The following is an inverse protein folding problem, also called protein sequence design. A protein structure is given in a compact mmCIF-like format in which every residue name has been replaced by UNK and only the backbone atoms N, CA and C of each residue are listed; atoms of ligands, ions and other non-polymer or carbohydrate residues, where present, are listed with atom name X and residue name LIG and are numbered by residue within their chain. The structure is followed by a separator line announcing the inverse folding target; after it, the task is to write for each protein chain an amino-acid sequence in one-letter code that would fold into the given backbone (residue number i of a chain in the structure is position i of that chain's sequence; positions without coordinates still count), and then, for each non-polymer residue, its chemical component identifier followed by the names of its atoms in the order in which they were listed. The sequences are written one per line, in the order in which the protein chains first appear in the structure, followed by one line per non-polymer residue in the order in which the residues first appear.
data_IF_856894563919
#
_entry.id   IF_856894563919
#
_cell.length_a   1.000
_cell.length_b   1.000
_cell.length_c   1.000
_cell.angle_alpha   90.00
_cell.angle_beta   90.00
_cell.angle_gamma   90.00
#
_symmetry.space_group_name_H-M   'P 1'
#
loop_
_entity.id
_entity.type
_entity.pdbx_description
1 polymer ?
#
# COMPACT_ATOMS: atom_id res chain seq x y z
N UNK A 1 -18.40 -23.52 13.95
CA UNK A 1 -17.38 -24.11 12.78
C UNK A 1 -16.58 -24.98 13.93
N UNK A 2 -17.19 -26.78 13.81
CA UNK A 2 -16.27 -27.62 14.71
C UNK A 2 -14.80 -27.83 14.04
N UNK A 3 -13.78 -27.55 14.60
CA UNK A 3 -12.40 -26.88 14.05
C UNK A 3 -11.90 -28.24 14.44
N UNK A 4 -12.37 -29.15 12.73
CA UNK A 4 -11.38 -29.96 12.46
C UNK A 4 -10.10 -30.00 12.41
N UNK A 5 -8.92 -30.66 13.59
CA UNK A 5 -7.68 -30.63 12.80
C UNK A 5 -7.27 -31.14 11.25
N UNK A 6 -7.06 -30.03 10.76
CA UNK A 6 -5.89 -30.76 9.38
C UNK A 6 -5.09 -31.53 9.76
N UNK A 7 -5.12 -33.06 8.52
CA UNK A 7 -4.23 -34.02 9.06
C UNK A 7 -3.47 -33.63 7.51
N UNK A 8 -2.41 -33.99 7.28
CA UNK A 8 -1.05 -33.41 6.18
C UNK A 8 -1.42 -34.96 5.55
N UNK A 9 -2.06 -34.56 4.46
CA UNK A 9 -2.16 -35.93 3.30
C UNK A 9 -0.88 -36.58 2.87
N UNK A 10 0.38 -36.35 3.64
CA UNK A 10 1.63 -36.62 3.01
C UNK A 10 1.97 -37.95 4.00
N UNK A 11 2.06 -37.05 5.33
CA UNK A 11 2.67 -37.65 6.56
C UNK A 11 1.24 -38.25 7.43
N UNK A 12 0.04 -38.05 6.90
CA UNK A 12 -0.69 -38.63 8.19
C UNK A 12 -0.93 -37.56 9.89
N UNK A 13 0.18 -36.98 10.05
CA UNK A 13 -0.12 -36.53 11.06
C UNK A 13 -0.94 -35.12 11.20
N UNK A 14 -1.35 -34.57 12.40
CA UNK A 14 -1.87 -33.24 12.56
C UNK A 14 -0.89 -32.34 13.79
N UNK A 15 0.30 -32.64 14.28
CA UNK A 15 0.94 -32.11 15.32
C UNK A 15 1.40 -31.40 14.75
N UNK A 16 2.33 -31.18 13.61
CA UNK A 16 3.13 -29.94 13.07
C UNK A 16 2.20 -29.32 11.95
N UNK A 17 0.76 -29.57 11.80
CA UNK A 17 0.22 -28.56 10.58
C UNK A 17 0.00 -27.07 11.08
N UNK A 18 0.21 -26.46 11.13
CA UNK A 18 -0.31 -24.85 11.37
C UNK A 18 -1.11 -24.25 10.08
N UNK A 19 -2.03 -23.37 10.29
CA UNK A 19 -2.55 -22.27 9.57
C UNK A 19 -1.28 -21.26 8.88
N UNK A 20 -1.60 -21.25 7.30
CA UNK A 20 -0.52 -20.75 6.58
C UNK A 20 -1.15 -19.02 7.15
N UNK A 21 -1.51 -18.78 7.16
CA UNK A 21 -1.55 -17.09 7.89
C UNK A 21 -0.78 -17.02 9.51
N UNK A 22 -0.53 -18.15 10.42
CA UNK A 22 -0.13 -18.05 11.10
C UNK A 22 1.07 -18.50 11.23
N UNK A 23 1.41 -18.83 10.03
CA UNK A 23 3.56 -19.11 9.67
C UNK A 23 3.97 -17.92 9.09
N UNK A 24 2.93 -17.29 8.25
CA UNK A 24 3.27 -15.99 7.55
C UNK A 24 3.56 -14.89 8.93
N UNK A 25 2.71 -15.20 9.46
CA UNK A 25 2.64 -14.13 10.79
C UNK A 25 3.44 -14.14 12.37
N UNK A 26 3.81 -15.62 12.15
CA UNK A 26 5.11 -16.02 12.69
C UNK A 26 6.95 -15.36 12.29
N UNK A 27 6.60 -15.69 10.30
CA UNK A 27 7.87 -15.62 9.78
C UNK A 27 7.81 -13.90 9.61
N UNK A 28 6.91 -12.85 10.00
CA UNK A 28 6.94 -11.39 9.73
C UNK A 28 7.10 -10.75 11.12
N UNK A 29 7.88 -9.96 11.38
CA UNK A 29 8.08 -8.60 12.46
C UNK A 29 8.10 -7.19 12.33
N UNK A 30 8.01 -6.63 13.40
CA UNK A 30 8.52 -5.90 13.66
C UNK A 30 9.53 -5.74 14.77
N UNK A 31 10.39 -4.93 14.40
CA UNK A 31 12.10 -4.89 15.01
C UNK A 31 11.85 -3.08 15.24
N UNK A 32 11.77 -2.43 16.16
CA UNK A 32 12.24 -1.64 16.95
C UNK A 32 13.44 -1.07 17.55
N UNK A 33 14.58 -1.22 16.78
CA UNK A 33 15.70 -0.83 17.86
C UNK A 33 15.93 0.99 18.19
N UNK A 34 16.90 0.76 19.41
CA UNK A 34 16.82 2.05 19.97
C UNK A 34 18.28 1.86 20.68
N UNK A 35 19.04 2.57 20.08
CA UNK A 35 20.32 2.35 20.28
C UNK A 35 21.29 3.96 20.82
N UNK A 36 22.01 4.33 21.59
CA UNK A 36 23.10 5.51 21.65
C UNK A 36 24.08 5.14 20.45
N UNK A 37 24.19 5.63 19.16
CA UNK A 37 25.00 5.54 18.59
C UNK A 37 26.54 6.92 18.80
N UNK A 38 27.46 6.35 18.99
CA UNK A 38 28.40 7.16 19.10
C UNK A 38 28.98 7.84 17.80
N UNK A 39 29.16 9.05 17.53
CA UNK A 39 30.04 9.39 16.00
C UNK A 39 30.96 10.48 16.70
N UNK A 40 32.06 10.54 15.90
CA UNK A 40 33.01 11.65 15.76
C UNK A 40 33.08 12.22 14.59
N UNK A 41 33.06 13.17 14.66
CA UNK A 41 32.82 14.22 13.89
C UNK A 41 34.46 15.03 13.46
N UNK A 42 35.02 15.03 12.13
CA UNK A 42 36.15 16.50 12.11
C UNK A 42 35.62 17.68 11.45
N UNK A 43 35.54 18.68 12.02
CA UNK A 43 35.27 19.94 11.57
C UNK A 43 36.55 20.62 10.67
N UNK A 44 36.13 21.24 9.75
CA UNK A 44 37.02 22.04 8.94
C UNK A 44 38.18 22.75 9.46
N UNK A 45 37.81 23.49 10.72
CA UNK A 45 38.70 24.01 11.54
C UNK A 45 39.64 23.15 12.30
N UNK A 46 39.74 22.20 12.10
CA UNK A 46 40.54 20.52 12.44
C UNK A 46 40.34 20.29 13.82
N UNK A 47 39.18 20.39 14.95
CA UNK A 47 38.68 19.92 15.49
C UNK A 47 37.63 18.79 15.65
N UNK A 48 38.06 18.28 16.25
CA UNK A 48 37.24 16.50 16.74
C UNK A 48 36.18 16.85 17.38
N UNK A 49 34.68 16.57 17.43
CA UNK A 49 33.67 16.37 18.09
C UNK A 49 33.13 15.20 18.56
N UNK A 50 33.14 14.37 19.64
CA UNK A 50 32.43 13.05 19.87
C UNK A 50 31.05 13.41 20.32
N UNK A 51 29.90 12.94 19.56
CA UNK A 51 28.83 12.87 20.05
C UNK A 51 28.06 11.62 19.76
N UNK A 52 27.07 11.97 21.16
CA UNK A 52 26.37 10.82 21.35
C UNK A 52 24.81 11.20 21.02
N UNK A 53 24.61 10.17 19.58
CA UNK A 53 23.08 10.74 19.35
C UNK A 53 22.20 9.50 19.69
N UNK A 54 20.95 9.13 20.05
CA UNK A 54 19.59 8.18 20.10
C UNK A 54 19.77 8.08 18.70
N UNK A 55 19.88 6.85 18.23
CA UNK A 55 18.86 6.17 16.92
C UNK A 55 17.89 5.79 17.37
N UNK A 56 17.01 5.42 16.39
CA UNK A 56 15.41 4.41 16.52
C UNK A 56 15.59 4.19 14.82
N UNK A 57 15.79 3.06 15.13
CA UNK A 57 15.56 1.95 13.67
C UNK A 57 14.52 1.12 13.71
N UNK A 58 13.37 1.68 12.78
CA UNK A 58 12.22 0.92 12.84
C UNK A 58 12.65 0.27 11.43
N UNK A 59 12.51 -1.11 11.37
CA UNK A 59 12.43 -2.36 10.60
C UNK A 59 11.94 -3.33 10.33
N UNK A 60 11.25 -4.34 9.06
CA UNK A 60 10.27 -4.96 9.16
C UNK A 60 11.43 -6.48 9.01
N UNK A 61 11.55 -7.51 10.06
CA UNK A 61 12.33 -8.77 9.85
C UNK A 61 10.81 -9.76 9.14
N UNK A 62 11.81 -10.11 7.84
CA UNK A 62 10.76 -11.12 7.23
C UNK A 62 11.54 -12.62 7.28
N UNK A 63 11.28 -13.06 7.83
CA UNK A 63 11.97 -14.98 6.77
C UNK A 63 11.75 -15.53 5.68
N UNK A 64 12.40 -16.25 4.80
CA UNK A 64 12.00 -16.79 3.86
C UNK A 64 10.94 -17.53 3.43
N UNK A 65 10.81 -18.24 4.54
CA UNK A 65 9.51 -18.80 4.45
C UNK A 65 8.03 -17.93 4.34
N UNK A 66 8.37 -16.77 5.32
CA UNK A 66 7.41 -16.38 5.85
C UNK A 66 7.12 -15.29 4.68
N UNK A 67 8.05 -14.82 3.85
CA UNK A 67 8.24 -14.19 2.11
C UNK A 67 7.17 -14.99 1.28
N UNK A 68 7.51 -16.43 1.26
CA UNK A 68 7.32 -17.06 0.35
C UNK A 68 5.40 -17.30 0.51
N UNK A 69 5.21 -17.42 1.65
CA UNK A 69 4.09 -17.81 2.53
C UNK A 69 3.14 -16.26 2.39
N UNK A 70 3.57 -15.54 2.12
CA UNK A 70 2.90 -14.12 1.79
C UNK A 70 1.34 -13.86 1.61
N UNK A 71 0.60 -13.25 1.96
CA UNK A 71 -0.87 -13.16 1.57
C UNK A 71 -0.25 -12.19 0.29
N UNK A 72 -1.30 -12.27 -0.54
CA UNK A 72 -1.71 -11.85 -1.92
C UNK A 72 -1.70 -9.87 -1.95
N UNK A 73 -0.97 -9.77 -2.62
CA UNK A 73 -0.84 -7.87 -2.32
C UNK A 73 -1.95 -7.18 -2.64
N UNK A 74 -2.50 -6.51 -1.27
CA UNK A 74 -3.69 -5.74 -2.57
C UNK A 74 -3.20 -4.38 -3.28
N UNK A 75 -4.23 -4.23 -4.35
CA UNK A 75 -3.55 -3.29 -4.78
C UNK A 75 -3.33 -1.90 -4.13
N UNK A 76 -2.35 -0.83 -4.14
CA UNK A 76 -2.47 -0.07 -3.39
C UNK A 76 -2.98 0.95 -4.28
N UNK A 77 -3.92 2.34 -4.09
CA UNK A 77 -4.34 2.98 -4.57
C UNK A 77 -3.27 4.14 -4.51
N UNK A 78 -2.95 4.23 -5.75
CA UNK A 78 -1.84 5.29 -5.83
C UNK A 78 -2.24 6.84 -5.33
N UNK A 79 -2.08 7.12 -4.41
CA UNK A 79 -2.38 8.36 -3.73
C UNK A 79 -2.12 9.34 -4.36
N UNK A 80 -2.81 9.74 -5.49
CA UNK A 80 -2.76 10.91 -6.21
C UNK A 80 -2.52 12.18 -5.61
N UNK A 81 -1.49 12.91 -6.23
CA UNK A 81 -0.53 13.76 -5.29
C UNK A 81 -1.61 15.31 -5.20
N UNK A 82 -1.93 15.37 -3.81
CA UNK A 82 -3.00 16.70 -3.48
C UNK A 82 -2.46 18.17 -3.60
N UNK A 83 -1.66 18.01 -4.41
CA UNK A 83 -0.64 19.24 -4.83
C UNK A 83 -1.55 19.73 -5.75
N UNK A 84 -1.55 19.30 -7.08
CA UNK A 84 -2.46 19.93 -7.92
C UNK A 84 -3.67 20.64 -7.49
N UNK A 85 -4.09 19.89 -6.66
CA UNK A 85 -5.78 20.20 -6.11
C UNK A 85 -5.33 21.40 -5.38
N UNK A 86 -4.68 21.57 -4.38
CA UNK A 86 -3.95 22.72 -3.51
C UNK A 86 -3.65 23.78 -4.54
N UNK A 87 -2.67 23.77 -5.51
CA UNK A 87 -2.63 24.84 -6.48
C UNK A 87 -3.56 25.16 -6.99
N UNK A 88 -4.53 24.76 -7.78
CA UNK A 88 -5.91 24.93 -8.09
C UNK A 88 -6.81 25.84 -7.50
N UNK A 89 -7.12 25.59 -6.07
CA UNK A 89 -7.39 26.37 -5.49
C UNK A 89 -6.75 27.24 -4.54
N UNK A 90 -5.98 27.14 -4.76
CA UNK A 90 -4.72 28.76 -4.36
C UNK A 90 -5.17 30.09 -5.21
N UNK A 91 -5.08 29.32 -6.66
CA UNK A 91 -5.37 30.10 -7.97
C UNK A 91 -6.45 30.76 -8.38
N UNK A 92 -7.77 29.65 -7.35
CA UNK A 92 -9.06 30.19 -7.66
C UNK A 92 -9.53 30.84 -6.14
N UNK A 93 -8.90 31.06 -5.32
CA UNK A 93 -9.06 32.45 -4.32
C UNK A 93 -8.05 33.47 -4.05
N UNK A 94 -6.39 33.22 -5.13
CA UNK A 94 -5.55 34.08 -4.22
C UNK A 94 -5.78 35.19 -5.81
N UNK A 95 -6.17 34.73 -6.94
CA UNK A 95 -6.81 35.36 -8.26
C UNK A 95 -7.62 36.55 -8.34
N UNK A 96 -8.72 36.18 -7.46
CA UNK A 96 -9.86 37.34 -7.49
C UNK A 96 -9.30 38.28 -6.08
N UNK A 97 -8.64 37.86 -5.19
CA UNK A 97 -8.57 38.63 -3.69
C UNK A 97 -7.61 39.89 -4.16
N UNK A 98 -6.19 39.21 -5.36
CA UNK A 98 -5.04 40.18 -6.21
C UNK A 98 -5.68 41.06 -7.01
N UNK A 99 -7.15 40.55 -8.11
CA UNK A 99 -7.79 41.41 -8.84
C UNK A 99 -8.56 42.45 -7.78
N UNK A 100 -9.37 42.47 -7.31
CA UNK A 100 -9.83 43.47 -6.22
C UNK A 100 -9.06 44.39 -5.49
N UNK A 101 -7.90 43.83 -4.88
CA UNK A 101 -6.75 44.45 -4.71
C UNK A 101 -6.40 46.23 -5.94
N UNK A 102 -5.98 45.71 -7.01
CA UNK A 102 -5.79 46.46 -8.42
C UNK A 102 -6.83 47.23 -8.87
N UNK A 103 -8.21 46.84 -8.64
CA UNK A 103 -9.33 47.54 -8.94
C UNK A 103 -9.46 48.66 -8.40
N UNK A 104 -9.14 48.25 -7.29
CA UNK A 104 -8.87 49.96 -6.20
C UNK A 104 -8.06 51.08 -6.50
N UNK A 105 -6.74 51.13 -7.52
CA UNK A 105 -5.94 51.96 -7.66
C UNK A 105 -6.32 52.59 -8.92
N UNK A 106 -7.51 52.39 -9.66
CA UNK A 106 -8.41 53.03 -10.83
C UNK A 106 -8.12 52.35 -11.95
N UNK A 107 -7.30 51.69 -12.17
CA UNK A 107 -7.00 51.01 -13.64
C UNK A 107 -8.46 50.42 -14.37
N UNK A 108 -8.36 50.47 -15.44
CA UNK A 108 -9.33 49.83 -16.42
C UNK A 108 -8.94 48.31 -16.27
N UNK A 109 -8.39 47.99 -15.47
CA UNK A 109 -8.20 45.95 -15.07
C UNK A 109 -9.50 45.64 -14.66
N UNK A 110 -10.19 46.43 -14.67
CA UNK A 110 -11.53 45.44 -14.23
C UNK A 110 -11.89 44.34 -14.97
N UNK A 111 -11.72 44.58 -16.31
CA UNK A 111 -12.16 43.38 -17.40
C UNK A 111 -11.05 42.07 -17.24
N UNK A 112 -9.55 42.34 -16.77
CA UNK A 112 -8.74 41.74 -17.03
C UNK A 112 -8.84 40.70 -15.89
N UNK A 113 -9.52 41.86 -14.24
CA UNK A 113 -9.88 40.90 -13.56
C UNK A 113 -11.19 39.55 -13.25
N UNK A 114 -12.20 39.73 -14.25
CA UNK A 114 -13.29 39.43 -14.66
C UNK A 114 -12.82 37.79 -15.65
N UNK A 115 -12.31 38.33 -16.25
CA UNK A 115 -11.44 37.30 -17.61
C UNK A 115 -10.54 36.31 -16.49
N UNK A 116 -9.70 36.74 -15.56
CA UNK A 116 -8.86 35.64 -15.13
C UNK A 116 -9.63 34.87 -14.16
N UNK A 117 -10.97 35.46 -13.22
CA UNK A 117 -11.78 34.99 -12.36
C UNK A 117 -12.10 33.93 -13.61
N UNK A 118 -13.39 33.80 -14.61
CA UNK A 118 -13.75 33.14 -15.40
C UNK A 118 -12.71 32.02 -16.03
N UNK A 119 -11.90 32.47 -16.35
CA UNK A 119 -10.79 31.07 -16.97
C UNK A 119 -10.29 30.80 -15.22
N UNK A 120 -10.46 30.97 -14.17
CA UNK A 120 -9.66 30.26 -12.73
C UNK A 120 -11.00 29.32 -12.42
N UNK A 121 -12.25 29.59 -12.92
CA UNK A 121 -13.95 28.93 -12.35
C UNK A 121 -13.68 27.67 -13.82
N UNK A 122 -13.56 28.02 -14.91
CA UNK A 122 -13.84 27.17 -15.65
C UNK A 122 -12.57 26.26 -15.97
N UNK A 123 -11.35 26.74 -15.26
CA UNK A 123 -10.00 25.44 -15.20
C UNK A 123 -10.49 25.10 -14.06
N UNK A 124 -10.64 25.51 -13.01
CA UNK A 124 -11.33 24.91 -11.79
C UNK A 124 -12.59 23.59 -11.94
N UNK A 125 -13.71 23.82 -12.48
CA UNK A 125 -14.91 22.85 -13.02
C UNK A 125 -14.19 21.98 -13.79
N UNK A 126 -13.33 22.23 -14.92
CA UNK A 126 -12.84 21.25 -15.64
C UNK A 126 -11.79 20.05 -15.00
N UNK A 127 -10.78 20.71 -14.50
CA UNK A 127 -9.67 19.81 -13.38
C UNK A 127 -10.59 18.99 -12.34
N UNK A 128 -11.54 19.71 -11.61
CA UNK A 128 -12.30 18.46 -10.70
C UNK A 128 -13.12 17.83 -11.71
N UNK A 129 -13.62 18.15 -12.34
CA UNK A 129 -14.51 16.91 -13.60
C UNK A 129 -13.80 15.95 -14.17
N UNK A 130 -12.35 16.17 -14.28
CA UNK A 130 -11.68 15.17 -14.91
C UNK A 130 -11.13 14.40 -13.83
N UNK A 131 -10.66 15.02 -12.64
CA UNK A 131 -10.33 14.06 -11.45
C UNK A 131 -11.76 13.26 -10.94
N UNK A 132 -12.75 13.74 -10.94
CA UNK A 132 -14.03 12.61 -10.42
C UNK A 132 -14.15 11.56 -11.24
N UNK A 133 -13.67 11.92 -12.60
CA UNK A 133 -14.00 11.03 -13.97
C UNK A 133 -12.54 10.14 -13.84
N UNK A 134 -11.42 10.29 -13.55
CA UNK A 134 -10.22 9.88 -13.10
C UNK A 134 -10.94 8.52 -11.63
N UNK A 135 -11.02 9.39 -10.66
CA UNK A 135 -11.33 8.89 -9.62
C UNK A 135 -12.72 7.42 -10.05
N UNK A 136 -13.70 7.56 -10.50
CA UNK A 136 -15.14 7.31 -10.87
C UNK A 136 -14.13 5.58 -11.61
N UNK A 137 -13.17 6.23 -12.19
CA UNK A 137 -12.64 4.84 -13.01
C UNK A 137 -11.70 4.00 -12.41
N UNK A 138 -10.78 4.59 -11.42
CA UNK A 138 -9.92 4.31 -10.92
C UNK A 138 -10.44 3.43 -9.79
N UNK A 139 -11.41 3.84 -9.30
CA UNK A 139 -12.92 2.87 -7.70
C UNK A 139 -13.13 2.01 -8.93
N UNK A 140 -14.08 1.56 -10.34
CA UNK A 140 -14.58 1.07 -11.14
C UNK A 140 -13.30 -0.49 -11.21
N UNK A 141 -11.91 0.10 -11.95
CA UNK A 141 -10.88 -0.89 -11.92
C UNK A 141 -10.74 -1.71 -10.46
N UNK A 142 -10.65 -0.60 -9.23
CA UNK A 142 -10.46 -1.52 -7.72
C UNK A 142 -11.59 -2.16 -7.34
N UNK A 143 -12.77 -1.57 -7.67
CA UNK A 143 -13.76 -2.94 -7.54
C UNK A 143 -13.73 -3.99 -8.29
N UNK A 144 -13.59 -3.93 -10.03
CA UNK A 144 -13.00 -5.63 -10.82
C UNK A 144 -12.12 -5.91 -10.32
N UNK A 145 -10.91 -5.24 -9.41
CA UNK A 145 -9.71 -6.26 -9.03
C UNK A 145 -10.08 -6.49 -7.49
N UNK A 146 -10.94 -6.56 -6.92
CA UNK A 146 -11.23 -6.69 -5.65
C UNK A 146 -12.14 -7.68 -5.17
N UNK A 147 -12.79 -8.43 -6.28
CA UNK A 147 -12.97 -9.62 -6.40
C UNK A 147 -12.15 -10.93 -6.72
N UNK A 148 -11.46 -10.80 -7.54
CA UNK A 148 -10.30 -12.15 -7.64
C UNK A 148 -9.97 -11.67 -6.27
N UNK A 149 -8.88 -10.88 -5.62
CA UNK A 149 -8.62 -10.57 -4.60
C UNK A 149 -9.02 -11.22 -3.32
N UNK A 150 -10.09 -11.01 -3.29
CA UNK A 150 -10.87 -11.30 -2.23
C UNK A 150 -11.14 -13.07 -2.12
N UNK A 151 -11.34 -13.76 -3.52
CA UNK A 151 -11.02 -14.87 -3.79
C UNK A 151 -10.04 -15.62 -3.31
N UNK A 152 -8.84 -14.82 -4.06
CA UNK A 152 -7.64 -15.60 -3.82
C UNK A 152 -7.25 -15.16 -2.34
N UNK A 153 -7.24 -14.01 -1.71
CA UNK A 153 -7.40 -14.02 0.01
C UNK A 153 -8.39 -15.49 0.65
N UNK A 154 -9.35 -15.55 0.03
CA UNK A 154 -10.45 -16.93 0.76
C UNK A 154 -9.44 -18.21 1.28
N UNK A 155 -8.92 -17.98 -0.20
CA UNK A 155 -8.06 -19.67 -0.47
C UNK A 155 -6.87 -19.34 0.43
N UNK A 156 -6.37 -18.41 0.18
CA UNK A 156 -4.72 -18.33 1.05
C UNK A 156 -5.34 -18.67 2.15
N UNK A 157 -6.48 -18.15 2.72
CA UNK A 157 -6.93 -18.45 4.25
C UNK A 157 -7.10 -20.19 4.52
N UNK A 158 -7.46 -20.33 3.48
CA UNK A 158 -8.10 -21.94 3.88
C UNK A 158 -6.59 -22.57 3.92
N UNK A 159 -5.57 -22.26 3.82
CA UNK A 159 -4.19 -23.13 3.36
C UNK A 159 -3.70 -23.40 4.50
N UNK A 160 -3.41 -24.87 4.64
CA UNK A 160 -2.13 -25.20 5.99
C UNK A 160 -0.62 -25.68 5.88
N UNK A 161 0.07 -25.26 6.25
CA UNK A 161 1.68 -25.43 6.01
C UNK A 161 1.94 -27.07 7.04
N UNK A 162 2.41 -27.58 6.61
CA UNK A 162 2.88 -28.90 7.25
C UNK A 162 4.70 -28.90 7.22
N UNK A 163 5.42 -28.69 8.36
CA UNK A 163 6.38 -28.26 8.98
C UNK A 163 7.39 -29.32 8.86
N UNK A 164 6.91 -30.97 8.78
CA UNK A 164 7.71 -32.16 8.41
C UNK A 164 8.23 -32.18 6.81
N UNK A 165 6.79 -32.07 6.18
CA UNK A 165 6.84 -32.31 5.11
C UNK A 165 7.67 -30.97 4.00
N UNK A 166 7.60 -30.15 4.53
CA UNK A 166 7.88 -28.52 3.61
C UNK A 166 6.68 -28.35 2.70
N UNK A 167 5.35 -28.72 3.07
CA UNK A 167 4.59 -29.21 1.83
C UNK A 167 3.08 -27.96 2.33
N UNK A 168 3.02 -27.47 1.75
CA UNK A 168 1.17 -26.72 1.85
C UNK A 168 0.29 -27.12 1.47
N UNK A 169 -1.13 -27.40 2.07
CA UNK A 169 -1.89 -27.94 0.99
C UNK A 169 -3.55 -27.56 1.76
N UNK A 170 -4.50 -27.61 1.04
CA UNK A 170 -5.44 -27.38 1.08
C UNK A 170 -6.24 -28.46 1.57
N UNK A 171 -7.07 -28.09 2.51
CA UNK A 171 -8.38 -29.47 3.40
C UNK A 171 -9.40 -29.58 2.50
N UNK A 172 -9.88 -28.65 1.85
CA UNK A 172 -10.88 -29.10 0.91
C UNK A 172 -10.74 -29.82 -0.45
N UNK A 173 -9.89 -29.19 -1.09
CA UNK A 173 -9.53 -29.44 -2.34
C UNK A 173 -8.19 -30.62 -2.37
N UNK A 174 -8.15 -31.47 -0.82
CA UNK A 174 -6.79 -32.16 -0.97
C UNK A 174 -5.72 -31.94 -1.53
N UNK A 175 -5.46 -31.01 -2.18
CA UNK A 175 -4.45 -30.79 -2.62
C UNK A 175 -3.03 -30.16 -2.22
N UNK A 176 -2.11 -30.78 -2.43
CA UNK A 176 -0.71 -30.52 -2.50
C UNK A 176 -0.08 -29.27 -3.08
N UNK A 177 0.70 -28.68 -2.64
CA UNK A 177 1.15 -27.55 -3.13
C UNK A 177 2.47 -27.08 -2.90
N UNK A 178 3.64 -27.41 -3.63
CA UNK A 178 5.21 -26.88 -3.23
C UNK A 178 5.35 -25.43 -2.71
N UNK A 179 5.88 -24.74 -1.97
CA UNK A 179 5.81 -24.04 -0.48
C UNK A 179 6.60 -22.40 -2.13
N UNK A 180 7.01 -22.83 -3.17
CA UNK A 180 7.38 -21.89 -4.24
C UNK A 180 6.82 -21.82 -4.85
N UNK A 181 4.91 -22.59 -5.30
CA UNK A 181 4.20 -22.65 -5.96
C UNK A 181 2.98 -22.10 -5.47
N UNK A 182 2.91 -21.84 -4.03
CA UNK A 182 1.25 -21.13 -3.00
C UNK A 182 1.22 -20.09 -3.94
N UNK A 183 2.01 -18.89 -4.56
CA UNK A 183 1.97 -17.87 -4.85
C UNK A 183 1.21 -17.73 -6.34
N UNK A 184 1.40 -18.88 -7.05
CA UNK A 184 1.06 -19.39 -8.10
C UNK A 184 -0.58 -20.18 -8.16
N UNK A 185 -0.80 -20.78 -7.36
CA UNK A 185 -2.15 -21.70 -6.78
C UNK A 185 -2.79 -20.07 -6.43
N UNK A 186 -2.98 -19.25 -5.40
CA UNK A 186 -3.36 -18.30 -4.91
C UNK A 186 -4.05 -17.68 -5.88
N UNK A 187 -3.02 -17.11 -7.08
CA UNK A 187 -3.51 -16.47 -8.18
C UNK A 187 -3.93 -16.89 -9.45
N UNK A 188 -3.98 -18.28 -9.30
CA UNK A 188 -5.03 -19.08 -10.39
C UNK A 188 -6.64 -19.12 -10.12
N UNK A 189 -6.89 -18.77 -8.91
CA UNK A 189 -8.17 -18.68 -8.87
C UNK A 189 -8.76 -17.37 -9.21
N UNK A 190 -7.86 -16.92 -9.76
CA UNK A 190 -8.37 -15.39 -10.42
C UNK A 190 -8.57 -14.99 -12.38
N UNK A 191 -8.35 -16.25 -12.18
CA UNK A 191 -8.67 -16.12 -14.33
C UNK A 191 -9.87 -17.19 -14.30
N UNK A 192 -10.50 -16.19 -14.39
CA UNK A 192 -11.81 -16.63 -14.88
C UNK A 192 -12.10 -16.99 -16.17
N UNK A 193 -12.29 -17.94 -16.63
CA UNK A 193 -12.15 -18.36 -18.31
C UNK A 193 -13.37 -17.81 -18.71
N UNK A 194 -12.72 -16.90 -18.99
CA UNK A 194 -13.90 -16.12 -20.18
C UNK A 194 -12.88 -16.39 -21.81
#
# INVERSE_FOLDING_TARGET
MDGKAAVCPKCEQADLVRKVSGMHAMGTGQAALVGTTVGAGLSSAGHVSVGTAHTRLDGDLSTSLGKALAPPERYKRQAFSGFLVALAVFLLVVGPCMGLLYAATGADMVFTGVFLAGFGILGGVRTLWERRRHLHKEDAKAAEREEPWNLAMARWNRLYYCVRDDVVFDPEEQLLISVGEVQRYVRSGCRTDT
#
